data_IF_154303171280
#
_entry.id   IF_154303171280
#
_cell.length_a   1.000
_cell.length_b   1.000
_cell.length_c   1.000
_cell.angle_alpha   90.00
_cell.angle_beta   90.00
_cell.angle_gamma   90.00
#
_symmetry.space_group_name_H-M   'P 1'
#
loop_
_entity.id
_entity.type
_entity.pdbx_description
1 polymer ?
#
# COMPACT_ATOMS: atom_id res chain seq x y z
N UNK A 1 -22.87 -21.51 -57.01
CA UNK A 1 -21.94 -21.54 -55.49
C UNK A 1 -21.19 -20.35 -55.60
N UNK A 2 -21.50 -19.32 -54.83
CA UNK A 2 -20.34 -18.71 -54.68
C UNK A 2 -20.50 -18.17 -53.05
N UNK A 3 -19.46 -19.07 -52.23
CA UNK A 3 -19.46 -18.48 -50.73
C UNK A 3 -18.13 -18.10 -50.75
N UNK A 4 -17.70 -16.19 -50.33
CA UNK A 4 -16.51 -15.62 -50.14
C UNK A 4 -16.44 -15.67 -48.68
N UNK A 5 -15.56 -16.70 -48.10
CA UNK A 5 -14.77 -16.21 -46.41
C UNK A 5 -14.68 -14.87 -46.11
N UNK A 6 -15.67 -13.67 -45.50
CA UNK A 6 -15.02 -12.88 -44.95
C UNK A 6 -13.88 -13.11 -43.93
N UNK A 7 -12.34 -12.77 -44.33
CA UNK A 7 -11.90 -13.07 -42.51
C UNK A 7 -11.62 -12.30 -41.28
N UNK A 8 -12.46 -12.98 -40.31
CA UNK A 8 -11.71 -12.10 -39.08
C UNK A 8 -11.11 -11.46 -38.78
N UNK A 9 -10.63 -10.10 -38.72
CA UNK A 9 -9.20 -9.69 -37.91
C UNK A 9 -9.85 -9.12 -36.98
N UNK A 10 -9.35 -10.62 -35.98
CA UNK A 10 -8.90 -10.71 -34.75
C UNK A 10 -8.21 -9.59 -34.13
N UNK A 11 -8.02 -8.23 -33.91
CA UNK A 11 -7.26 -7.26 -33.41
C UNK A 11 -6.98 -6.98 -31.97
N UNK A 12 -6.21 -7.43 -32.09
CA UNK A 12 -5.65 -8.40 -30.34
C UNK A 12 -5.21 -6.85 -29.47
N UNK A 13 -6.08 -6.04 -28.97
CA UNK A 13 -5.63 -4.93 -28.32
C UNK A 13 -5.45 -5.92 -26.62
N UNK A 14 -3.47 -5.76 -26.75
CA UNK A 14 -3.06 -5.83 -25.62
C UNK A 14 -3.03 -4.72 -24.39
N UNK A 15 -3.97 -4.64 -23.63
CA UNK A 15 -4.21 -4.02 -22.43
C UNK A 15 -2.86 -4.44 -21.47
N UNK A 16 -2.30 -3.78 -21.62
CA UNK A 16 -1.13 -3.39 -20.44
C UNK A 16 -1.52 -3.01 -19.17
N UNK A 17 -1.91 -3.74 -18.98
CA UNK A 17 -2.54 -3.26 -17.31
C UNK A 17 -1.38 -2.71 -16.45
N UNK A 18 -0.94 -0.97 -16.60
CA UNK A 18 0.37 -0.48 -15.38
C UNK A 18 -0.49 -1.05 -14.17
N UNK A 19 0.60 -1.68 -13.46
CA UNK A 19 0.45 -2.05 -12.09
C UNK A 19 0.24 -0.70 -11.25
N UNK A 20 -0.56 -0.44 -10.45
CA UNK A 20 -0.42 0.74 -9.41
C UNK A 20 0.06 0.88 -8.38
N UNK A 21 1.51 1.65 -8.84
CA UNK A 21 2.43 2.03 -7.91
C UNK A 21 2.22 2.73 -6.55
N UNK A 22 2.10 0.91 -5.63
CA UNK A 22 2.08 1.27 -4.38
C UNK A 22 3.52 2.26 -3.81
N UNK A 23 3.60 3.26 -3.35
CA UNK A 23 4.61 4.03 -2.31
C UNK A 23 5.02 3.35 -1.22
N UNK A 24 6.14 3.16 -1.13
CA UNK A 24 6.73 1.89 0.26
C UNK A 24 8.18 2.74 0.42
N UNK A 25 8.09 2.80 2.03
CA UNK A 25 9.49 3.53 2.75
C UNK A 25 10.04 2.12 3.60
N UNK A 26 11.18 1.83 3.68
CA UNK A 26 11.91 0.69 4.74
C UNK A 26 12.45 1.93 5.50
N UNK A 27 12.19 1.29 6.60
CA UNK A 27 13.12 1.73 8.11
C UNK A 27 14.13 1.01 8.93
N UNK A 28 15.26 1.02 8.71
CA UNK A 28 16.38 0.00 8.85
C UNK A 28 16.48 0.38 10.20
N UNK A 29 16.57 1.33 11.02
CA UNK A 29 17.23 1.44 12.46
C UNK A 29 16.36 2.23 13.22
N UNK A 30 16.00 1.61 14.39
CA UNK A 30 15.53 2.44 15.68
C UNK A 30 15.33 4.27 15.75
N UNK A 31 14.34 4.59 15.73
CA UNK A 31 14.18 5.86 15.49
C UNK A 31 14.62 6.76 14.13
N UNK A 32 15.22 5.61 13.24
CA UNK A 32 14.80 6.10 11.53
C UNK A 32 13.20 6.21 11.44
N UNK A 33 12.87 7.64 10.22
CA UNK A 33 12.02 7.70 9.75
C UNK A 33 11.38 7.22 8.83
N UNK A 34 10.23 6.77 8.18
CA UNK A 34 9.97 6.61 6.88
C UNK A 34 8.87 7.03 6.93
N UNK A 35 8.37 8.06 5.15
CA UNK A 35 7.44 8.73 4.78
C UNK A 35 7.07 8.36 3.66
N UNK A 36 5.14 8.33 3.50
CA UNK A 36 4.60 7.75 2.46
C UNK A 36 3.86 9.50 1.93
N UNK A 37 4.17 9.77 0.99
CA UNK A 37 3.13 11.60 0.60
C UNK A 37 1.99 11.10 -0.85
N UNK A 38 1.40 9.73 -0.82
CA UNK A 38 0.60 9.87 -1.83
C UNK A 38 -0.62 9.54 -1.42
N UNK A 39 -1.82 10.02 -1.60
CA UNK A 39 -3.05 10.30 -1.62
C UNK A 39 -3.54 11.59 -0.75
N UNK A 40 -4.71 11.35 0.24
CA UNK A 40 -4.41 12.72 1.00
C UNK A 40 -4.13 12.75 2.25
N UNK A 41 -3.51 11.57 2.65
CA UNK A 41 -2.53 11.73 4.12
C UNK A 41 -1.05 11.64 3.81
N UNK A 42 -0.20 12.73 4.40
CA UNK A 42 1.25 12.60 4.54
C UNK A 42 1.26 11.51 5.97
N UNK A 43 2.06 10.82 5.55
CA UNK A 43 2.32 9.34 6.72
C UNK A 43 3.90 9.60 7.31
N UNK A 44 4.48 9.59 8.36
CA UNK A 44 5.55 9.26 8.80
C UNK A 44 5.35 8.16 9.53
N UNK A 45 6.12 7.25 9.76
CA UNK A 45 6.67 6.17 11.00
C UNK A 45 7.91 6.05 10.95
N UNK A 46 7.95 6.02 12.11
CA UNK A 46 9.16 5.29 12.55
C UNK A 46 8.98 4.09 13.85
N UNK A 47 10.33 3.12 14.25
CA UNK A 47 10.32 2.19 15.41
C UNK A 47 10.95 2.32 16.46
N UNK A 48 10.90 1.77 17.87
CA UNK A 48 11.35 1.14 18.84
C UNK A 48 11.58 -0.20 18.96
N UNK A 49 12.99 -0.47 19.91
CA UNK A 49 12.19 -1.90 20.07
C UNK A 49 12.13 -2.31 21.62
N UNK A 50 11.14 -2.84 21.64
CA UNK A 50 10.30 -3.21 23.01
C UNK A 50 9.80 -4.71 23.30
N UNK A 51 11.28 -6.03 23.70
CA UNK A 51 12.34 -7.01 23.77
C UNK A 51 12.04 -7.68 22.73
N UNK A 52 10.90 -8.77 22.21
CA UNK A 52 11.25 -9.28 21.08
C UNK A 52 10.04 -8.53 19.84
N UNK A 53 9.40 -7.15 20.08
CA UNK A 53 8.27 -6.84 19.36
C UNK A 53 9.54 -5.36 19.16
N UNK A 54 9.10 -4.54 17.65
CA UNK A 54 9.00 -3.38 17.51
C UNK A 54 7.78 -2.61 17.54
N UNK A 55 7.85 -1.44 18.39
CA UNK A 55 6.60 -0.96 18.72
C UNK A 55 6.97 0.02 17.51
N UNK A 56 5.89 0.01 16.63
CA UNK A 56 5.95 1.16 15.13
C UNK A 56 5.04 2.02 15.50
N UNK A 57 5.33 3.21 15.61
CA UNK A 57 4.35 4.54 15.37
C UNK A 57 4.38 5.32 14.40
N UNK A 58 3.20 5.61 13.43
CA UNK A 58 2.60 5.74 12.43
C UNK A 58 2.04 7.12 12.86
N UNK A 59 2.10 8.49 12.35
CA UNK A 59 1.22 9.31 12.09
C UNK A 59 0.80 10.08 10.74
N UNK A 60 -0.33 10.42 10.75
CA UNK A 60 -0.70 10.63 9.54
C UNK A 60 -1.75 11.71 9.47
N UNK A 61 -1.00 12.62 8.64
CA UNK A 61 -1.14 13.86 8.47
C UNK A 61 -2.44 14.55 7.25
N UNK A 62 -3.59 15.39 7.65
CA UNK A 62 -4.16 15.17 6.59
C UNK A 62 -3.73 16.96 5.50
N UNK A 63 -3.11 16.28 4.51
CA UNK A 63 -2.78 17.42 3.42
C UNK A 63 -3.92 18.86 3.34
N UNK A 64 -4.85 18.36 3.28
CA UNK A 64 -5.94 19.75 3.65
C UNK A 64 -5.71 20.62 4.63
N UNK A 65 -4.81 20.29 5.76
CA UNK A 65 -5.30 20.63 7.23
C UNK A 65 -6.05 19.72 7.95
N UNK A 66 -5.73 20.06 9.52
CA UNK A 66 -6.65 19.06 10.62
C UNK A 66 -6.16 18.39 11.29
N UNK A 67 -6.43 17.62 12.46
CA UNK A 67 -5.78 17.23 13.73
C UNK A 67 -4.82 15.52 12.84
N UNK A 68 -3.66 15.83 13.13
CA UNK A 68 -3.03 14.79 13.07
C UNK A 68 -3.55 13.25 13.54
N UNK A 69 -3.39 12.12 13.01
CA UNK A 69 -3.92 10.63 13.52
C UNK A 69 -2.49 9.82 14.12
N UNK A 70 -2.66 9.22 15.12
CA UNK A 70 -1.06 8.89 15.67
C UNK A 70 -1.90 7.19 15.84
N UNK A 71 -1.44 6.31 14.97
CA UNK A 71 -1.47 4.68 15.03
C UNK A 71 0.25 4.27 15.70
N UNK A 72 -0.30 3.29 17.46
CA UNK A 72 0.83 2.45 17.42
C UNK A 72 0.52 0.90 17.43
N UNK A 73 1.79 0.22 17.31
CA UNK A 73 1.63 -0.97 16.63
C UNK A 73 2.75 -1.91 17.18
N UNK A 74 2.56 -3.49 17.82
CA UNK A 74 3.56 -4.01 18.12
C UNK A 74 4.02 -5.02 17.02
N UNK A 75 5.31 -5.28 16.10
CA UNK A 75 5.32 -6.33 14.72
C UNK A 75 6.15 -7.10 15.56
N UNK A 76 5.76 -8.40 15.86
CA UNK A 76 6.61 -9.81 16.26
C UNK A 76 7.69 -9.64 14.63
N UNK A 77 8.95 -10.66 14.57
CA UNK A 77 9.00 -11.10 13.27
C UNK A 77 8.45 -11.72 12.54
N UNK A 78 8.92 -11.34 10.96
CA UNK A 78 7.67 -11.96 10.10
C UNK A 78 5.89 -11.15 10.03
N UNK A 79 5.98 -10.68 11.17
CA UNK A 79 4.16 -9.89 11.16
C UNK A 79 3.99 -8.98 10.24
N UNK A 80 2.70 -8.69 9.41
CA UNK A 80 2.16 -7.95 9.32
C UNK A 80 1.00 -7.49 9.07
N UNK A 81 0.60 -6.05 9.11
CA UNK A 81 -0.85 -5.25 9.73
C UNK A 81 -0.79 -4.70 8.50
N UNK A 82 -2.35 -4.79 8.14
CA UNK A 82 -3.19 -3.70 6.85
C UNK A 82 -4.25 -2.98 7.47
N UNK A 83 -4.17 -1.28 6.98
CA UNK A 83 -5.77 -0.85 7.89
C UNK A 83 -5.78 0.34 7.00
N UNK A 84 -7.43 0.63 6.74
CA UNK A 84 -7.31 1.79 6.23
C UNK A 84 -7.72 2.96 7.05
N UNK A 85 -7.54 4.09 6.91
CA UNK A 85 -7.83 5.70 8.08
C UNK A 85 -9.43 5.75 7.94
N UNK A 86 -9.96 5.90 9.39
CA UNK A 86 -11.03 6.61 9.22
C UNK A 86 -11.69 7.71 8.48
N UNK A 87 -12.58 8.03 8.06
CA UNK A 87 -12.64 9.30 7.19
C UNK A 87 -11.72 9.82 5.60
N UNK A 88 -10.78 8.54 5.63
CA UNK A 88 -10.13 8.69 4.36
C UNK A 88 -10.01 7.61 3.45
N UNK A 89 -10.73 7.28 2.57
CA UNK A 89 -11.49 5.95 1.50
C UNK A 89 -10.18 6.00 1.01
N UNK A 90 -9.94 4.60 0.44
CA UNK A 90 -8.66 4.43 -0.92
C UNK A 90 -7.80 3.81 -0.21
N UNK A 91 -6.80 4.54 0.06
CA UNK A 91 -5.32 3.80 0.34
C UNK A 91 -5.53 2.55 1.66
N UNK A 92 -4.83 1.43 1.56
CA UNK A 92 -4.90 0.32 2.67
C UNK A 92 -3.36 0.75 2.84
N UNK A 93 -2.91 0.95 3.71
CA UNK A 93 -1.92 1.35 4.71
C UNK A 93 -1.32 -0.30 5.15
N UNK A 94 0.00 -0.68 4.69
CA UNK A 94 0.68 -1.60 5.03
C UNK A 94 1.63 -1.46 6.37
N UNK A 95 1.79 -2.51 6.99
CA UNK A 95 3.25 -2.37 7.71
C UNK A 95 3.87 -3.63 7.87
N UNK A 96 5.03 -4.14 8.12
CA UNK A 96 5.59 -5.88 8.31
C UNK A 96 6.76 -5.33 8.52
N UNK A 97 7.47 -6.25 8.89
CA UNK A 97 9.10 -6.26 10.08
C UNK A 97 9.57 -7.77 9.61
N UNK A 98 10.68 -7.66 8.58
CA UNK A 98 12.04 -8.50 8.76
C UNK A 98 12.81 -8.35 9.18
N UNK A 99 13.11 -9.23 10.15
CA UNK A 99 14.20 -9.01 11.34
C UNK A 99 14.07 -7.56 12.32
N UNK A 100 15.04 -7.15 11.81
CA UNK A 100 15.00 -5.52 12.28
C UNK A 100 14.46 -4.27 11.19
N UNK A 101 14.33 -4.62 10.35
CA UNK A 101 13.73 -3.88 9.73
C UNK A 101 11.97 -3.66 9.71
N UNK A 102 11.46 -2.58 9.19
CA UNK A 102 9.98 -2.18 9.07
C UNK A 102 9.76 -1.71 7.57
N UNK A 103 9.42 -2.11 6.83
CA UNK A 103 8.47 -1.53 5.54
C UNK A 103 6.96 -1.46 5.64
N UNK A 104 6.81 -0.29 4.95
CA UNK A 104 5.75 0.65 5.01
C UNK A 104 5.31 0.87 3.76
N UNK A 105 4.00 0.72 3.44
CA UNK A 105 3.38 0.87 1.91
C UNK A 105 2.29 1.00 2.19
N UNK A 106 1.74 1.78 0.81
CA UNK A 106 0.34 2.41 0.40
C UNK A 106 -0.04 1.38 -0.57
N UNK A 107 -1.09 0.93 -0.41
CA UNK A 107 -2.03 -0.26 -1.61
C UNK A 107 -3.23 1.15 -2.20
N UNK A 108 -3.19 0.88 -3.11
CA UNK A 108 -4.89 1.94 -3.64
C UNK A 108 -5.85 0.81 -3.49
N UNK A 109 -6.82 0.52 -3.69
CA UNK A 109 -7.99 -0.42 -3.86
C UNK A 109 -8.21 -0.78 -5.14
N UNK A 110 -8.18 -0.02 -6.18
CA UNK A 110 -7.90 -0.12 -7.73
C UNK A 110 -7.44 -1.88 -7.90
N UNK A 111 -6.24 -1.92 -7.07
CA UNK A 111 -5.74 -3.38 -7.44
C UNK A 111 -6.38 -4.43 -6.94
N UNK A 112 -7.11 -4.24 -6.15
CA UNK A 112 -8.53 -5.58 -5.17
C UNK A 112 -9.85 -5.46 -6.54
N UNK A 113 -10.20 -4.43 -6.74
CA UNK A 113 -11.01 -4.51 -7.72
C UNK A 113 -10.98 -5.23 -9.06
N UNK A 114 -9.56 -5.17 -9.74
CA UNK A 114 -9.25 -6.11 -11.48
C UNK A 114 -9.13 -7.24 -10.79
N UNK A 115 -8.92 -8.11 -9.64
CA UNK A 115 -8.42 -9.10 -9.50
C UNK A 115 -10.26 -9.74 -8.55
N UNK A 116 -10.94 -9.44 -8.46
CA UNK A 116 -12.52 -9.76 -8.43
C UNK A 116 -13.43 -9.73 -9.26
N UNK A 117 -12.56 -9.37 -10.40
CA UNK A 117 -13.31 -9.01 -12.00
C UNK A 117 -12.80 -10.37 -12.60
N UNK A 118 -11.69 -10.77 -12.36
CA UNK A 118 -11.41 -12.48 -13.10
C UNK A 118 -12.11 -13.56 -13.09
N UNK A 119 -12.90 -14.08 -14.26
CA UNK A 119 -13.80 -15.07 -14.70
C UNK A 119 -12.66 -16.07 -14.89
#
# INVERSE_FOLDING_TARGET
>A
MIRKTLGASLLAALFLATPALAEEATIGRPIESGSLHQGHLDMVAYYVPRGDLLEVTATFAPKAGGDPLRVVMGLANSDAVAFSIPGYPGPLYAFSRSGEEVTVSTETDTSLRADATMP
#
